data_IF_499997417222
#
_entry.id   IF_499997417222
#
_cell.length_a   1.000
_cell.length_b   1.000
_cell.length_c   1.000
_cell.angle_alpha   90.00
_cell.angle_beta   90.00
_cell.angle_gamma   90.00
#
_symmetry.space_group_name_H-M   'P 1'
#
loop_
_entity.id
_entity.type
_entity.pdbx_description
1 polymer ?
#
# COMPACT_ATOMS: atom_id res chain seq x y z
N UNK A 1 21.55 -5.12 19.70
CA UNK A 1 19.39 -4.61 19.54
C UNK A 1 18.94 -5.54 19.40
N UNK A 2 17.81 -5.99 20.10
CA UNK A 2 17.22 -7.93 19.95
C UNK A 2 16.55 -7.34 18.18
N UNK A 3 16.44 -8.42 17.40
CA UNK A 3 16.20 -8.14 16.24
C UNK A 3 14.78 -8.01 15.94
N UNK A 4 14.10 -8.88 17.04
CA UNK A 4 12.52 -8.63 17.51
C UNK A 4 11.81 -7.74 17.25
N UNK A 5 12.66 -7.33 18.73
CA UNK A 5 12.01 -5.39 19.05
C UNK A 5 12.20 -4.81 18.14
N UNK A 6 13.32 -4.54 17.22
CA UNK A 6 13.60 -3.65 16.62
C UNK A 6 12.71 -3.92 15.41
N UNK A 7 12.13 -5.18 14.68
CA UNK A 7 11.05 -5.64 13.79
C UNK A 7 10.16 -5.08 14.47
N UNK A 8 9.57 -5.64 15.57
CA UNK A 8 8.00 -4.65 16.22
C UNK A 8 7.61 -3.03 15.89
N UNK A 9 8.99 -2.37 16.47
CA UNK A 9 9.22 -0.99 17.07
C UNK A 9 9.41 -0.40 15.17
N UNK A 10 9.92 -0.92 14.51
CA UNK A 10 10.01 -0.40 13.17
C UNK A 10 8.86 -0.78 11.96
N UNK A 11 8.24 -1.42 12.42
CA UNK A 11 6.41 -2.46 11.77
C UNK A 11 5.88 -0.91 12.56
N UNK A 12 5.76 -1.07 13.91
CA UNK A 12 4.27 -0.63 14.66
C UNK A 12 4.69 1.07 14.22
N UNK A 13 6.09 1.70 13.81
CA UNK A 13 5.75 3.06 13.66
C UNK A 13 5.70 3.63 12.33
N UNK A 14 5.96 2.48 10.87
CA UNK A 14 5.79 3.00 9.78
C UNK A 14 3.93 2.71 9.58
N UNK A 15 3.33 1.58 10.30
CA UNK A 15 2.05 1.87 10.94
C UNK A 15 1.43 2.86 11.13
N UNK A 16 1.63 3.22 12.30
CA UNK A 16 1.26 4.36 13.20
C UNK A 16 1.43 5.86 11.73
N UNK A 17 3.14 5.78 10.93
CA UNK A 17 2.96 7.37 10.29
C UNK A 17 2.51 6.84 9.14
N UNK A 18 1.76 5.58 8.60
CA UNK A 18 0.73 5.17 7.26
C UNK A 18 -0.72 5.76 7.70
N UNK A 19 -1.24 5.71 9.24
CA UNK A 19 -2.57 5.94 9.53
C UNK A 19 -2.70 7.75 10.07
N UNK A 20 -1.44 8.42 10.79
CA UNK A 20 -1.21 9.92 10.10
C UNK A 20 -1.70 10.32 8.88
N UNK A 21 -0.57 10.07 7.83
CA UNK A 21 -1.06 10.35 6.78
C UNK A 21 -2.09 9.96 6.41
N UNK A 22 -3.13 9.15 6.50
CA UNK A 22 -4.49 8.85 5.75
C UNK A 22 -5.07 9.43 6.46
N UNK A 23 -5.05 10.11 8.33
CA UNK A 23 -5.94 11.41 8.85
C UNK A 23 -5.85 12.58 8.28
N UNK A 24 -4.74 12.82 8.15
CA UNK A 24 -4.19 14.11 7.63
C UNK A 24 -4.79 14.12 6.33
N UNK A 25 -4.05 13.76 5.93
CA UNK A 25 -4.90 13.57 3.72
C UNK A 25 -6.31 13.34 3.59
N UNK A 26 -7.01 12.56 4.42
CA UNK A 26 -8.47 12.07 4.10
C UNK A 26 -9.88 13.43 4.35
N UNK A 27 -9.04 14.54 4.89
CA UNK A 27 -9.46 15.67 4.33
C UNK A 27 -9.41 16.39 3.64
N UNK A 28 -8.09 16.19 2.78
CA UNK A 28 -8.07 17.08 1.15
C UNK A 28 -9.13 16.54 0.34
N UNK A 29 -9.71 15.65 0.59
CA UNK A 29 -10.82 15.45 -0.90
C UNK A 29 -9.78 14.22 -2.14
N UNK A 30 -8.59 14.44 -1.72
CA UNK A 30 -7.70 13.93 -2.82
C UNK A 30 -7.21 12.69 -2.37
N UNK A 31 -8.40 11.53 -2.93
CA UNK A 31 -7.35 10.49 -3.08
C UNK A 31 -6.37 9.87 -3.38
N UNK A 32 -5.81 10.61 -4.43
CA UNK A 32 -4.44 10.52 -5.54
C UNK A 32 -3.60 10.57 -4.25
N UNK A 33 -3.63 11.60 -3.44
CA UNK A 33 -2.41 11.88 -2.70
C UNK A 33 -2.15 11.03 -1.27
N UNK A 34 -3.66 10.63 -0.61
CA UNK A 34 -3.47 9.72 0.93
C UNK A 34 -3.15 8.62 -0.46
N UNK A 35 -3.52 7.76 -1.22
CA UNK A 35 -3.00 6.46 -1.61
C UNK A 35 -1.66 6.78 -2.18
N UNK A 36 -0.86 7.77 -2.33
CA UNK A 36 0.13 7.83 -3.15
C UNK A 36 1.45 7.65 -2.19
N UNK A 37 1.06 8.14 -1.12
CA UNK A 37 2.04 8.20 0.20
C UNK A 37 1.91 6.75 1.21
N UNK A 38 0.39 6.19 0.94
CA UNK A 38 -0.11 4.76 1.60
C UNK A 38 0.85 3.92 0.62
N UNK A 39 0.95 3.97 -0.55
CA UNK A 39 1.64 3.33 -1.57
C UNK A 39 3.06 3.32 -1.19
N UNK A 40 3.75 4.87 -1.18
CA UNK A 40 4.98 4.50 -0.59
C UNK A 40 5.78 3.92 0.79
N UNK A 41 4.23 4.11 1.73
CA UNK A 41 5.36 3.71 3.01
C UNK A 41 4.61 2.03 2.90
N UNK A 42 4.32 1.62 2.44
CA UNK A 42 4.01 -0.23 2.00
C UNK A 42 5.49 -0.65 1.43
N UNK A 43 6.03 0.39 0.39
CA UNK A 43 6.98 -0.29 -0.48
C UNK A 43 8.82 -0.08 0.94
N UNK A 44 8.27 0.93 1.56
CA UNK A 44 9.49 1.59 2.35
C UNK A 44 9.00 0.21 3.68
N UNK A 45 7.80 -0.14 4.10
CA UNK A 45 7.91 -1.34 5.40
C UNK A 45 8.45 -2.49 4.20
N UNK A 46 8.21 -2.96 3.28
CA UNK A 46 8.60 -4.31 2.93
C UNK A 46 10.33 -3.93 2.42
N UNK A 47 10.47 -3.33 2.14
CA UNK A 47 11.74 -3.29 1.99
C UNK A 47 12.79 -2.82 3.22
N UNK A 48 12.39 -1.96 3.96
CA UNK A 48 12.90 -1.83 5.52
C UNK A 48 12.90 -2.78 6.69
N UNK A 49 11.35 -3.56 6.57
CA UNK A 49 11.46 -4.45 7.75
C UNK A 49 10.98 -6.33 7.10
N UNK A 50 11.31 -5.84 6.01
CA UNK A 50 10.97 -7.78 4.84
C UNK A 50 9.82 -7.37 5.06
N UNK A 51 9.43 -9.31 4.29
CA UNK A 51 8.27 -9.37 3.71
C UNK A 51 6.69 -9.61 4.75
N UNK A 52 7.15 -9.91 6.13
CA UNK A 52 6.52 -9.85 7.69
C UNK A 52 5.92 -8.59 7.55
N UNK A 53 6.80 -7.52 7.92
CA UNK A 53 6.29 -6.17 8.27
C UNK A 53 5.68 -5.39 7.15
N UNK A 54 5.74 -5.87 5.53
CA UNK A 54 4.97 -5.33 4.55
C UNK A 54 3.74 -6.17 4.93
N UNK A 55 3.30 -7.09 4.86
CA UNK A 55 2.29 -7.84 4.64
C UNK A 55 1.40 -7.40 6.54
N UNK A 56 1.79 -7.04 7.64
CA UNK A 56 1.01 -6.69 8.37
C UNK A 56 0.90 -5.48 7.97
N UNK A 57 1.78 -4.95 7.77
CA UNK A 57 0.92 -3.24 7.71
C UNK A 57 0.24 -3.19 6.17
N UNK A 58 0.22 -4.09 5.35
CA UNK A 58 -0.72 -4.00 3.93
C UNK A 58 -2.25 -4.09 4.79
N UNK A 59 -2.58 -5.18 5.56
CA UNK A 59 -3.07 -5.91 6.51
C UNK A 59 -4.45 -4.99 7.23
N UNK A 60 -3.04 -4.44 8.28
CA UNK A 60 -3.85 -3.38 9.72
C UNK A 60 -4.44 -1.84 8.99
N UNK A 61 -3.47 -1.59 8.23
CA UNK A 61 -3.79 0.01 7.48
C UNK A 61 -5.50 -0.11 6.96
N UNK A 62 -5.51 -1.03 6.45
CA UNK A 62 -7.01 -0.34 6.23
C UNK A 62 -8.02 -0.41 7.04
N UNK A 63 -7.67 -1.74 7.98
CA UNK A 63 -8.40 -2.06 9.36
C UNK A 63 -8.89 -0.42 10.17
N UNK A 64 -7.28 -0.36 10.65
CA UNK A 64 -7.55 1.01 11.72
C UNK A 64 -7.75 2.13 10.47
N UNK A 65 -8.02 2.32 9.54
CA UNK A 65 -8.73 3.16 8.55
C UNK A 65 -9.71 3.52 8.86
N UNK A 66 -10.34 2.12 8.69
CA UNK A 66 -11.59 1.72 8.89
C UNK A 66 -12.33 1.90 10.18
N UNK A 67 -11.89 1.52 11.39
CA UNK A 67 -12.05 2.06 12.82
C UNK A 67 -11.80 3.31 13.18
N UNK A 68 -11.23 4.41 12.57
CA UNK A 68 -11.08 5.63 12.90
C UNK A 68 -12.02 6.48 12.02
N UNK A 69 -12.64 5.93 11.18
CA UNK A 69 -13.85 6.52 10.21
C UNK A 69 -12.73 7.62 8.85
N UNK A 70 -11.69 7.16 8.95
CA UNK A 70 -10.52 8.08 7.55
C UNK A 70 -11.09 6.97 6.24
N UNK A 71 -11.19 6.14 6.52
CA UNK A 71 -11.25 5.04 5.06
C UNK A 71 -12.83 4.64 4.84
N UNK A 72 -12.34 3.58 3.91
CA UNK A 72 -13.80 3.05 3.19
C UNK A 72 -14.62 2.48 4.11
N UNK A 73 -16.36 2.75 4.27
CA UNK A 73 -17.36 2.65 5.21
C UNK A 73 -17.38 1.47 5.10
N UNK A 74 -16.94 0.58 4.10
CA UNK A 74 -17.74 -0.85 4.03
C UNK A 74 -16.60 -1.92 4.34
N UNK A 75 -16.60 -2.94 5.53
CA UNK A 75 -15.52 -4.37 5.67
C UNK A 75 -14.95 -4.64 4.81
N UNK A 76 -16.21 -5.06 3.29
CA UNK A 76 -15.54 -5.73 2.45
C UNK A 76 -14.91 -5.05 1.83
N UNK A 77 -15.08 -4.04 1.38
CA UNK A 77 -13.86 -2.74 0.87
C UNK A 77 -12.36 -2.88 1.53
N UNK A 78 -12.65 -2.71 2.68
CA UNK A 78 -11.56 -2.52 3.51
C UNK A 78 -10.52 -3.81 3.38
N UNK A 79 -11.12 -5.25 3.49
CA UNK A 79 -10.42 -6.39 2.85
C UNK A 79 -10.10 -6.43 1.49
N UNK A 80 -10.97 -6.24 0.10
CA UNK A 80 -10.22 -6.19 -0.43
C UNK A 80 -9.28 -5.01 -0.96
N UNK A 81 -9.15 -4.11 -0.38
CA UNK A 81 -7.84 -3.05 -0.10
C UNK A 81 -6.63 -3.80 0.78
N UNK A 82 -6.86 -4.54 1.86
CA UNK A 82 -5.51 -5.14 2.70
C UNK A 82 -5.29 -6.20 1.78
N UNK A 83 -5.78 -7.13 0.65
CA UNK A 83 -5.48 -7.93 0.08
C UNK A 83 -4.25 -7.59 -1.32
N UNK A 84 -4.97 -6.47 -1.82
CA UNK A 84 -4.69 -5.67 -3.46
C UNK A 84 -3.44 -4.79 -2.54
N UNK A 85 -3.28 -4.38 -1.32
CA UNK A 85 -1.77 -3.94 -0.99
C UNK A 85 -0.75 -4.92 -0.58
N UNK A 86 -1.46 -6.09 -0.07
CA UNK A 86 -0.20 -7.31 0.23
C UNK A 86 0.28 -8.01 -0.89
N UNK A 87 -0.67 -7.66 -2.11
CA UNK A 87 -0.38 -8.06 -3.82
C UNK A 87 1.04 -7.35 -3.75
N UNK A 88 1.06 -6.03 -4.04
CA UNK A 88 1.96 -5.17 -4.31
C UNK A 88 2.98 -4.55 -3.16
N UNK A 89 2.59 -5.33 -2.33
CA UNK A 89 4.17 -5.80 -0.99
C UNK A 89 4.91 -7.00 -1.54
N UNK A 90 3.85 -8.06 -1.79
CA UNK A 90 4.67 -9.39 -2.23
C UNK A 90 5.18 -9.34 -3.66
N UNK A 91 5.09 -8.41 -4.52
CA UNK A 91 5.35 -8.54 -5.71
C UNK A 91 6.68 -7.48 -5.81
N UNK A 92 6.83 -6.47 -5.00
CA UNK A 92 8.19 -5.61 -4.53
C UNK A 92 8.86 -6.41 -3.79
N UNK A 93 8.76 -7.15 -3.19
CA UNK A 93 9.64 -8.10 -2.23
C UNK A 93 10.42 -9.07 -2.82
N UNK A 94 9.77 -9.96 -4.18
CA UNK A 94 10.15 -10.64 -4.73
C UNK A 94 11.04 -10.12 -5.88
N UNK A 95 10.36 -9.03 -6.54
CA UNK A 95 11.00 -8.17 -7.59
C UNK A 95 11.86 -7.13 -6.88
N UNK A 96 12.18 -6.72 -6.27
CA UNK A 96 12.76 -5.49 -5.48
C UNK A 96 13.59 -5.97 -4.41
N UNK A 97 13.52 -6.99 -3.74
CA UNK A 97 14.25 -7.45 -2.97
C UNK A 97 14.83 -6.90 -1.56
N UNK A 98 14.79 -7.28 -0.35
CA UNK A 98 14.94 -6.97 0.91
C UNK A 98 16.46 -7.03 0.58
N UNK A 99 17.33 -8.20 0.61
CA UNK A 99 18.75 -8.62 -0.13
C UNK A 99 19.67 -8.52 -1.08
N UNK A 100 18.99 -7.68 -2.35
CA UNK A 100 19.25 -7.71 -3.96
C UNK A 100 19.67 -6.42 -3.80
N UNK A 101 21.06 -6.63 -4.96
CA UNK A 101 21.38 -5.02 -5.47
C UNK A 101 20.21 -3.95 -6.01
N UNK A 102 19.94 -3.15 -4.87
CA UNK A 102 19.07 -2.07 -5.31
C UNK A 102 19.16 -1.34 -6.96
N UNK A 103 19.21 -2.12 -7.80
CA UNK A 103 19.30 -1.12 -9.45
C UNK A 103 17.92 -0.53 -8.79
N UNK A 104 17.86 0.54 -9.98
CA UNK A 104 16.69 1.54 -10.71
C UNK A 104 15.84 0.37 -11.39
N UNK A 105 16.16 -0.69 -12.20
CA UNK A 105 15.95 -1.34 -12.99
C UNK A 105 14.25 -2.05 -12.36
N UNK A 106 15.38 -3.00 -11.07
CA UNK A 106 14.51 -3.80 -10.28
C UNK A 106 13.10 -2.75 -9.58
N UNK A 107 13.18 -1.59 -9.19
CA UNK A 107 12.41 -0.65 -8.72
C UNK A 107 11.16 -0.15 -9.87
N UNK A 108 11.59 0.16 -11.26
CA UNK A 108 10.64 0.52 -12.06
C UNK A 108 9.87 -0.93 -12.20
N UNK A 109 10.95 -1.59 -12.22
CA UNK A 109 9.84 -2.93 -12.98
C UNK A 109 8.71 -3.75 -11.52
N UNK A 110 9.46 -3.43 -10.61
CA UNK A 110 8.57 -3.53 -9.24
C UNK A 110 7.63 -2.71 -9.18
N UNK A 111 7.77 -1.79 -9.39
CA UNK A 111 6.55 -0.40 -9.32
C UNK A 111 5.61 -0.59 -10.42
N UNK A 112 5.85 -1.28 -12.02
CA UNK A 112 4.67 -1.30 -13.17
C UNK A 112 4.52 -2.82 -12.53
N UNK A 113 4.67 -3.58 -12.47
CA UNK A 113 3.94 -5.27 -12.03
C UNK A 113 3.19 -5.12 -10.62
N UNK A 114 3.92 -4.56 -10.01
CA UNK A 114 3.11 -4.32 -8.33
C UNK A 114 1.72 -3.76 -8.15
N UNK A 115 1.78 -1.96 -9.49
CA UNK A 115 0.70 -1.22 -9.28
C UNK A 115 -0.17 -1.91 -10.47
N UNK A 116 -0.13 -2.65 -11.27
CA UNK A 116 -0.84 -3.24 -12.49
C UNK A 116 -1.57 -4.40 -11.72
N UNK A 117 -1.32 -5.21 -10.96
CA UNK A 117 -1.75 -5.89 -10.07
C UNK A 117 -2.12 -6.15 -8.80
N UNK A 118 -1.88 -4.56 -8.20
CA UNK A 118 -2.92 -3.99 -7.51
C UNK A 118 -4.28 -4.14 -8.04
N UNK A 119 -3.95 -3.08 -9.14
CA UNK A 119 -4.94 -2.23 -9.17
C UNK A 119 -5.71 -3.41 -10.23
N UNK A 120 -5.57 -4.57 -10.53
CA UNK A 120 -6.28 -5.60 -11.19
C UNK A 120 -7.48 -6.00 -10.00
N UNK A 121 -6.61 -6.45 -8.94
CA UNK A 121 -7.15 -7.35 -7.59
C UNK A 121 -8.03 -6.13 -7.12
N UNK A 122 -8.04 -4.79 -7.50
CA UNK A 122 -8.74 -4.21 -6.55
C UNK A 122 -10.06 -3.76 -7.80
N UNK A 123 -9.80 -3.34 -8.40
CA UNK A 123 -10.67 -3.17 -9.94
C UNK A 123 -11.56 -4.35 -9.70
N UNK A 124 -11.09 -6.35 -9.99
CA UNK A 124 -11.93 -7.06 -10.15
C UNK A 124 -12.78 -7.57 -8.97
N UNK A 125 -12.34 -7.47 -7.72
CA UNK A 125 -12.66 -7.87 -6.80
C UNK A 125 -14.13 -6.64 -6.01
N UNK A 126 -13.34 -5.05 -6.27
CA UNK A 126 -14.63 -3.85 -5.82
C UNK A 126 -15.28 -3.92 -6.83
N UNK A 127 -15.37 -3.76 -7.95
CA UNK A 127 -16.00 -2.55 -9.09
C UNK A 127 -16.23 -4.05 -10.05
N UNK A 128 -16.13 -5.23 -9.93
CA UNK A 128 -16.94 -6.16 -10.79
C UNK A 128 -17.52 -7.14 -9.92
N UNK A 129 -17.14 -7.31 -8.49
CA UNK A 129 -17.74 -8.06 -7.83
C UNK A 129 -18.87 -7.73 -6.23
N UNK A 130 -18.25 -6.82 -5.63
CA UNK A 130 -18.45 -6.38 -4.27
C UNK A 130 -19.60 -5.09 -4.25
N UNK A 131 -19.01 -4.09 -5.06
CA UNK A 131 -19.81 -2.91 -5.57
C UNK A 131 -21.41 -3.81 -6.00
N UNK A 132 -21.12 -4.60 -6.85
CA UNK A 132 -22.27 -4.79 -7.88
C UNK A 132 -23.28 -6.20 -7.64
N UNK A 133 -22.32 -7.45 -6.99
CA UNK A 133 -22.82 -8.86 -6.94
C UNK A 133 -23.11 -8.74 -5.21
N UNK A 134 -22.31 -8.02 -4.16
CA UNK A 134 -22.15 -8.36 -2.80
C UNK A 134 -23.19 -6.91 -2.08
N UNK A 135 -23.01 -6.13 -2.36
CA UNK A 135 -23.34 -4.87 -1.84
C UNK A 135 -25.16 -4.60 -2.61
N UNK A 136 -24.71 -4.40 -4.13
CA UNK A 136 -25.56 -4.24 -4.74
C UNK A 136 -26.52 -2.66 -4.78
N UNK A 137 -25.00 -1.62 -4.63
CA UNK A 137 -25.68 -0.26 -4.53
C UNK A 137 -26.15 0.75 -5.33
N UNK A 138 -26.80 1.27 -4.90
CA UNK A 138 -27.49 2.24 -6.13
C UNK A 138 -26.42 2.70 -6.80
N UNK A 139 -26.98 3.10 -7.68
CA UNK A 139 -26.20 3.77 -9.13
C UNK A 139 -25.00 4.61 -8.98
N UNK A 140 -25.79 5.90 -8.26
CA UNK A 140 -25.15 6.98 -7.39
C UNK A 140 -23.53 6.79 -6.45
N UNK A 141 -23.95 5.96 -5.61
CA UNK A 141 -22.90 5.34 -4.65
C UNK A 141 -22.08 4.54 -5.08
N UNK A 142 -22.47 3.81 -6.57
CA UNK A 142 -21.58 2.70 -6.68
C UNK A 142 -20.36 3.46 -7.54
N UNK A 143 -21.47 4.18 -8.42
CA UNK A 143 -20.26 5.08 -9.67
C UNK A 143 -19.23 5.97 -8.63
N UNK A 144 -19.73 6.52 -7.63
CA UNK A 144 -18.89 7.13 -6.70
C UNK A 144 -17.47 5.59 -6.19
N UNK A 145 -17.91 4.77 -5.16
CA UNK A 145 -17.07 3.61 -5.08
C UNK A 145 -15.72 3.11 -6.19
N UNK A 146 -17.05 3.19 -7.17
CA UNK A 146 -15.82 2.36 -8.12
C UNK A 146 -15.06 3.14 -9.11
N UNK A 147 -15.52 4.86 -8.87
CA UNK A 147 -14.51 5.93 -9.55
C UNK A 147 -13.44 5.96 -8.48
N UNK A 148 -13.42 5.49 -7.14
CA UNK A 148 -12.21 5.76 -6.00
C UNK A 148 -10.95 4.43 -6.02
N UNK A 149 -11.95 3.24 -6.83
CA UNK A 149 -11.43 2.18 -6.70
C UNK A 149 -10.79 1.50 -7.62
N UNK A 150 -10.83 2.18 -9.31
CA UNK A 150 -10.53 1.28 -10.49
C UNK A 150 -9.14 2.80 -10.78
N UNK A 151 -9.00 3.27 -11.67
CA UNK A 151 -7.84 3.91 -12.71
C UNK A 151 -7.25 4.80 -11.34
N UNK A 152 -7.84 5.86 -10.58
CA UNK A 152 -6.70 6.71 -9.29
C UNK A 152 -5.86 5.15 -8.78
N UNK A 153 -5.95 4.19 -8.63
CA UNK A 153 -5.41 3.01 -7.62
C UNK A 153 -4.05 2.79 -8.27
N UNK A 154 -4.38 2.55 -9.71
CA UNK A 154 -2.91 2.68 -10.46
C UNK A 154 -2.17 4.06 -10.30
N UNK A 155 -2.61 5.15 -10.74
CA UNK A 155 -1.47 6.52 -10.87
C UNK A 155 -1.31 6.47 -9.12
N UNK A 156 -1.90 6.10 -8.25
CA UNK A 156 -1.42 6.31 -7.06
C UNK A 156 -0.52 5.19 -6.74
N UNK A 157 -0.70 3.95 -7.07
CA UNK A 157 0.29 2.81 -7.05
C UNK A 157 2.11 3.36 -7.55
N UNK A 158 1.46 3.87 -8.61
CA UNK A 158 2.94 4.36 -9.63
C UNK A 158 3.77 5.59 -8.75
N UNK A 159 2.54 6.34 -8.72
CA UNK A 159 3.58 7.64 -7.86
C UNK A 159 3.90 7.15 -6.49
N UNK A 160 3.59 6.18 -5.42
CA UNK A 160 3.90 5.74 -4.78
C UNK A 160 5.58 4.80 -4.80
N UNK A 161 5.28 4.16 -5.56
CA UNK A 161 6.34 3.58 -6.35
C UNK A 161 7.34 4.12 -6.78
N UNK A 162 7.09 5.38 -7.64
CA UNK A 162 7.97 6.35 -8.27
C UNK A 162 8.84 7.07 -7.10
N UNK A 163 8.23 7.88 -6.33
CA UNK A 163 8.83 8.25 -5.14
C UNK A 163 9.62 7.50 -4.39
N UNK A 164 9.53 5.72 -4.43
CA UNK A 164 10.19 4.51 -3.65
C UNK A 164 11.35 4.71 -4.45
N UNK A 165 11.45 5.36 -5.18
CA UNK A 165 12.97 5.28 -6.22
C UNK A 165 13.60 6.02 -5.65
N UNK A 166 13.39 7.06 -4.90
CA UNK A 166 14.06 8.03 -4.49
C UNK A 166 14.34 7.92 -3.00
N UNK A 167 13.27 7.59 -1.91
CA UNK A 167 13.26 7.20 -0.55
C UNK A 167 13.98 6.32 -0.59
N UNK A 168 13.91 4.96 -0.93
CA UNK A 168 14.12 3.65 -0.40
C UNK A 168 16.11 3.19 -0.32
N UNK A 169 16.50 3.74 -1.34
CA UNK A 169 18.42 3.66 -1.28
C UNK A 169 18.37 4.36 -0.28
N UNK A 170 18.41 5.88 -0.27
CA UNK A 170 18.67 6.46 1.13
C UNK A 170 17.89 6.32 2.05
N UNK A 171 17.39 5.61 2.53
CA UNK A 171 16.68 4.69 3.65
C UNK A 171 17.74 3.72 4.27
N UNK A 172 17.93 2.97 2.80
CA UNK A 172 18.61 1.52 2.97
C UNK A 172 19.97 1.80 3.13
N UNK A 173 20.62 2.73 3.21
CA UNK A 173 21.85 3.34 3.30
C UNK A 173 21.80 3.81 4.66
N UNK A 174 20.66 4.72 5.08
CA UNK A 174 21.12 4.85 6.77
C UNK A 174 20.99 3.89 7.90
N UNK A 175 20.20 3.08 7.23
CA UNK A 175 19.48 1.72 8.17
C UNK A 175 20.73 0.59 8.24
N UNK A 176 22.04 0.69 7.65
CA UNK A 176 23.04 -0.22 7.09
C UNK A 176 22.70 -1.50 6.68
N UNK A 177 21.71 -1.45 6.08
CA UNK A 177 21.00 -3.00 5.26
C UNK A 177 21.88 -2.63 3.67
N UNK A 178 22.33 -2.28 3.45
CA UNK A 178 23.27 -2.50 1.87
C UNK A 178 24.43 -3.39 2.02
N UNK A 179 24.63 -4.23 3.54
CA UNK A 179 25.54 -5.09 3.73
C UNK A 179 24.84 -6.35 4.47
N UNK A 180 24.72 -7.63 3.94
CA UNK A 180 24.49 -8.58 4.16
C UNK A 180 24.91 -9.36 2.69
#
# INVERSE_FOLDING_TARGET
MNRKALWVAQTGVLLALLIVVQAVTSGLGNTLVTGSLVNLILIVAVTTGGLASGITIALLSPLFAFIFGIGPAFPQIVFCVAIGNAVLVTLWHFIAGFNKRQSVANFVVATIIGAVAKFGVLYLSIVQFVVPVLLKMPAPKAAMVSGAFSFPQLITALIGGGLSILVVPVLSKALNRQRA
#
